data_IF_536250116678
#
_entry.id   IF_536250116678
#
_cell.length_a   1.000
_cell.length_b   1.000
_cell.length_c   1.000
_cell.angle_alpha   90.00
_cell.angle_beta   90.00
_cell.angle_gamma   90.00
#
_symmetry.space_group_name_H-M   'P 1'
#
loop_
_entity.id
_entity.type
_entity.pdbx_description
1 polymer ?
#
# COMPACT_ATOMS: atom_id res chain seq x y z
N UNK A 1 -2.26 -15.83 -6.56
CA UNK A 1 -0.50 -16.58 -6.64
C UNK A 1 -0.36 -17.12 -5.49
N UNK A 2 -0.01 -17.09 -4.49
CA UNK A 2 0.74 -17.27 -3.38
C UNK A 2 -0.21 -19.45 -3.39
N UNK A 3 -1.40 -19.96 -3.77
CA UNK A 3 -1.80 -20.72 -3.61
C UNK A 3 -1.09 -21.94 -4.65
N UNK A 4 -1.09 -21.13 -5.75
CA UNK A 4 -0.68 -21.96 -6.85
C UNK A 4 1.01 -21.96 -7.09
N UNK A 5 1.56 -20.83 -6.37
CA UNK A 5 3.17 -20.92 -5.88
C UNK A 5 3.23 -22.00 -4.88
N UNK A 6 2.65 -22.16 -4.08
CA UNK A 6 3.08 -23.54 -2.87
C UNK A 6 2.58 -24.71 -3.69
N UNK A 7 1.49 -24.74 -4.08
CA UNK A 7 1.20 -26.07 -5.16
C UNK A 7 2.41 -26.23 -5.94
N UNK A 8 3.28 -25.58 -6.61
CA UNK A 8 4.48 -25.60 -7.40
C UNK A 8 5.43 -26.09 -7.01
N UNK A 9 5.56 -25.31 -5.64
CA UNK A 9 6.97 -25.89 -4.76
C UNK A 9 6.92 -27.47 -4.33
N UNK A 10 5.34 -27.94 -3.29
CA UNK A 10 4.96 -29.20 -2.95
C UNK A 10 5.60 -29.82 -4.44
N UNK A 11 4.79 -29.60 -5.63
CA UNK A 11 5.49 -30.41 -6.80
C UNK A 11 6.83 -31.03 -6.68
N UNK A 12 7.69 -30.02 -6.86
CA UNK A 12 9.24 -30.11 -7.15
C UNK A 12 9.75 -30.58 -5.70
N UNK A 13 9.33 -30.08 -4.12
CA UNK A 13 9.88 -31.13 -3.03
C UNK A 13 8.39 -31.73 -2.22
N UNK A 14 8.42 -32.68 -2.75
CA UNK A 14 7.29 -33.89 -2.34
C UNK A 14 7.27 -34.07 -1.25
N UNK A 15 8.50 -33.93 -0.52
CA UNK A 15 8.50 -34.47 1.21
C UNK A 15 8.00 -33.05 1.68
N UNK A 16 8.06 -31.28 1.19
CA UNK A 16 6.85 -30.16 2.25
C UNK A 16 6.30 -29.96 1.74
N UNK A 17 5.09 -29.91 2.49
CA UNK A 17 4.03 -29.47 2.78
C UNK A 17 3.41 -27.86 2.99
N UNK A 18 3.01 -27.33 1.97
CA UNK A 18 3.02 -25.48 2.29
C UNK A 18 1.59 -25.68 2.79
N UNK A 19 0.71 -25.38 4.23
CA UNK A 19 -0.68 -24.89 3.40
C UNK A 19 -0.89 -23.63 4.09
N UNK A 20 -1.50 -23.12 3.19
CA UNK A 20 -2.13 -21.21 3.01
C UNK A 20 -3.21 -21.26 4.07
N UNK A 21 -2.32 -20.46 5.22
CA UNK A 21 -3.71 -19.76 6.02
C UNK A 21 -4.11 -18.43 5.19
N UNK A 22 -4.92 -18.49 4.52
CA UNK A 22 -5.69 -17.01 4.03
C UNK A 22 -5.79 -16.04 4.74
N UNK A 23 -5.44 -14.65 4.67
CA UNK A 23 -6.38 -13.48 5.63
C UNK A 23 -6.86 -12.40 4.40
N UNK A 24 -8.24 -12.25 4.52
CA UNK A 24 -8.56 -11.75 3.44
C UNK A 24 -8.47 -10.22 3.00
N UNK A 25 -8.67 -9.51 1.87
CA UNK A 25 -8.33 -7.98 2.04
C UNK A 25 -9.27 -7.47 2.77
N UNK A 26 -8.47 -6.37 3.25
CA UNK A 26 -8.84 -5.79 4.64
C UNK A 26 -9.50 -6.22 6.04
N UNK A 27 -9.37 -7.49 6.18
CA UNK A 27 -9.49 -8.35 7.09
C UNK A 27 -7.90 -8.00 8.46
N UNK A 28 -8.49 -8.33 9.71
CA UNK A 28 -7.72 -7.97 10.79
C UNK A 28 -6.07 -9.30 10.65
N UNK A 29 -5.29 -9.04 10.15
CA UNK A 29 -4.31 -9.98 10.36
C UNK A 29 -3.49 -10.24 11.71
N UNK A 30 -3.86 -8.78 12.34
CA UNK A 30 -3.34 -8.90 13.94
C UNK A 30 -4.11 -9.53 14.89
N UNK A 31 -5.40 -9.82 14.95
CA UNK A 31 -6.29 -10.12 15.56
C UNK A 31 -6.66 -11.73 14.93
N UNK A 32 -6.24 -12.60 13.86
CA UNK A 32 -5.74 -13.45 13.10
C UNK A 32 -4.77 -14.20 13.94
N UNK A 33 -3.13 -13.31 14.01
CA UNK A 33 -2.24 -13.78 14.48
C UNK A 33 -2.18 -14.13 15.69
N UNK A 34 -2.67 -13.11 16.60
CA UNK A 34 -2.80 -13.07 17.93
C UNK A 34 -3.14 -14.38 18.09
N UNK A 35 -4.84 -14.67 17.74
CA UNK A 35 -5.58 -16.24 17.97
C UNK A 35 -4.69 -17.31 17.73
N UNK A 36 -3.76 -17.50 16.70
CA UNK A 36 -3.01 -18.46 16.28
C UNK A 36 -1.75 -18.68 17.37
N UNK A 37 -0.85 -17.37 17.71
CA UNK A 37 -0.22 -17.43 18.65
C UNK A 37 -0.62 -18.07 20.04
N UNK A 38 -1.80 -17.60 20.55
CA UNK A 38 -2.70 -18.22 21.76
C UNK A 38 -2.91 -19.30 21.62
N UNK A 39 -3.49 -20.04 20.43
CA UNK A 39 -3.72 -21.71 20.40
C UNK A 39 -2.47 -22.30 20.50
N UNK A 40 -0.97 -22.00 19.80
CA UNK A 40 -0.15 -22.78 19.96
C UNK A 40 -0.25 -23.00 18.43
N UNK A 41 -0.86 -22.81 17.35
CA UNK A 41 -0.65 -22.74 15.74
C UNK A 41 0.13 -21.51 15.10
N UNK A 42 0.67 -20.98 16.03
CA UNK A 42 1.81 -19.82 14.50
C UNK A 42 2.02 -20.76 13.55
N UNK A 43 1.73 -19.62 12.72
CA UNK A 43 2.45 -20.01 10.91
C UNK A 43 3.86 -20.50 10.89
N UNK A 44 4.72 -21.37 10.37
CA UNK A 44 6.30 -21.32 10.20
C UNK A 44 6.74 -20.44 9.36
N UNK A 45 6.32 -19.66 8.22
CA UNK A 45 6.29 -18.26 8.11
C UNK A 45 5.26 -17.65 7.49
N UNK A 46 5.08 -16.58 7.36
CA UNK A 46 4.13 -15.78 7.37
C UNK A 46 4.56 -13.98 6.62
N UNK A 47 3.61 -13.87 5.84
CA UNK A 47 3.88 -12.61 5.16
C UNK A 47 2.99 -11.40 5.89
N UNK A 48 3.83 -10.19 6.60
CA UNK A 48 3.32 -9.82 7.17
C UNK A 48 3.19 -7.98 7.52
N UNK A 49 2.41 -7.15 7.74
CA UNK A 49 2.64 -5.49 7.46
C UNK A 49 4.13 -5.35 8.90
N UNK A 50 4.32 -4.40 8.87
CA UNK A 50 6.22 -4.14 9.04
C UNK A 50 5.86 -4.01 10.98
N UNK A 51 4.63 -3.52 11.43
CA UNK A 51 3.95 -3.73 12.07
C UNK A 51 3.33 -4.59 12.97
N UNK A 52 3.24 -5.50 12.17
CA UNK A 52 2.72 -7.12 12.77
C UNK A 52 4.49 -7.56 13.23
N UNK A 53 5.60 -7.08 12.16
CA UNK A 53 6.81 -7.60 12.19
C UNK A 53 7.31 -6.93 13.85
N UNK A 54 6.93 -5.61 14.07
CA UNK A 54 6.98 -5.17 15.56
C UNK A 54 6.79 -5.63 16.53
N UNK A 55 5.62 -6.19 16.86
CA UNK A 55 4.74 -7.10 17.92
C UNK A 55 5.21 -7.98 18.49
N UNK A 56 5.61 -9.02 17.05
CA UNK A 56 6.39 -10.21 17.37
C UNK A 56 7.62 -10.67 17.18
N UNK A 57 8.59 -9.69 17.31
CA UNK A 57 9.61 -9.80 17.16
C UNK A 57 10.50 -10.55 17.71
N UNK A 58 9.86 -10.87 19.23
CA UNK A 58 10.88 -12.13 20.15
C UNK A 58 10.86 -13.23 19.25
N UNK A 59 9.21 -13.78 18.45
CA UNK A 59 9.03 -14.66 18.35
C UNK A 59 9.75 -15.06 16.89
N UNK A 60 10.38 -13.87 15.85
CA UNK A 60 10.80 -14.10 15.00
C UNK A 60 11.88 -14.71 14.52
N UNK A 61 12.31 -15.49 13.54
CA UNK A 61 13.83 -15.94 13.43
C UNK A 61 14.28 -14.71 13.14
N UNK A 62 16.05 -14.25 13.04
CA UNK A 62 16.38 -13.49 12.80
C UNK A 62 17.17 -14.39 11.63
N UNK A 63 17.42 -13.12 10.29
CA UNK A 63 18.03 -13.74 9.13
C UNK A 63 19.35 -13.05 9.04
N UNK A 64 20.48 -14.26 9.21
CA UNK A 64 21.56 -13.95 8.76
C UNK A 64 22.48 -14.54 7.65
N UNK A 65 23.73 -13.88 7.12
CA UNK A 65 24.17 -14.53 5.86
C UNK A 65 24.59 -15.78 5.98
N UNK A 66 24.54 -16.27 7.31
CA UNK A 66 24.64 -18.00 7.59
C UNK A 66 23.33 -19.00 7.08
N UNK A 67 21.98 -18.61 7.52
CA UNK A 67 21.22 -18.69 7.46
C UNK A 67 20.25 -18.30 6.39
N UNK A 68 20.62 -17.57 5.57
CA UNK A 68 19.82 -16.84 4.86
C UNK A 68 20.90 -15.93 3.73
N UNK A 69 21.45 -16.58 2.88
CA UNK A 69 22.34 -16.00 2.01
C UNK A 69 22.01 -15.65 0.96
N UNK A 70 20.76 -15.75 0.37
CA UNK A 70 19.75 -15.06 -0.66
C UNK A 70 19.61 -13.53 -0.29
N UNK A 71 19.17 -13.54 0.69
CA UNK A 71 19.38 -11.52 1.46
C UNK A 71 20.09 -10.87 0.33
N UNK A 72 21.79 -11.20 0.35
CA UNK A 72 22.53 -10.65 -0.47
C UNK A 72 22.21 -10.50 -1.79
N UNK A 73 21.21 -11.18 -2.52
CA UNK A 73 20.54 -10.76 -3.78
C UNK A 73 19.38 -9.35 -3.14
N UNK A 74 18.90 -9.08 -2.42
CA UNK A 74 18.17 -8.16 -2.52
C UNK A 74 18.55 -6.60 -2.61
N UNK A 75 17.86 -5.81 -3.44
CA UNK A 75 18.45 -4.55 -3.90
C UNK A 75 18.94 -3.35 -2.67
N UNK A 76 19.98 -2.80 -2.90
CA UNK A 76 20.49 -1.62 -1.64
C UNK A 76 19.50 -1.16 -1.07
N UNK A 77 19.57 -1.49 0.41
CA UNK A 77 18.66 -0.42 1.22
C UNK A 77 17.85 -1.70 1.53
N UNK A 78 16.91 -2.32 0.78
CA UNK A 78 15.64 -3.08 0.33
C UNK A 78 15.63 -4.03 1.77
N UNK A 79 16.85 -4.34 2.46
CA UNK A 79 16.74 -5.18 3.62
C UNK A 79 16.79 -4.19 4.77
N UNK A 80 17.03 -3.23 5.11
CA UNK A 80 16.60 -1.96 6.08
C UNK A 80 15.72 -2.07 6.53
N UNK A 81 14.87 -1.86 5.83
CA UNK A 81 13.09 -1.58 5.79
C UNK A 81 12.55 -3.08 6.31
N UNK A 82 13.58 -4.25 6.54
CA UNK A 82 13.04 -5.33 7.29
C UNK A 82 14.11 -5.84 8.45
N UNK A 83 14.62 -4.35 9.03
CA UNK A 83 15.69 -4.50 9.88
C UNK A 83 14.82 -3.75 11.12
N UNK A 84 14.69 -4.97 12.41
CA UNK A 84 14.23 -4.01 13.37
C UNK A 84 14.96 -4.60 14.77
N UNK A 85 14.92 -3.24 15.57
CA UNK A 85 15.89 -3.25 16.78
C UNK A 85 17.29 -4.01 16.66
N UNK A 86 17.31 -3.47 15.54
CA UNK A 86 19.28 -3.99 14.56
C UNK A 86 19.23 -5.26 13.82
N UNK A 87 17.87 -6.48 14.50
CA UNK A 87 18.33 -7.27 13.44
C UNK A 87 17.30 -7.57 11.95
N UNK A 88 17.93 -8.20 11.16
CA UNK A 88 16.98 -8.36 9.63
C UNK A 88 15.84 -9.26 10.68
N UNK A 89 14.32 -9.29 10.34
CA UNK A 89 13.66 -9.83 11.11
C UNK A 89 12.45 -10.28 9.97
N UNK A 90 12.42 -9.87 8.63
CA UNK A 90 11.52 -9.74 7.63
C UNK A 90 12.59 -9.47 6.52
N UNK A 91 11.96 -10.78 5.41
CA UNK A 91 12.70 -10.23 4.43
C UNK A 91 11.08 -9.34 2.85
N UNK A 92 12.12 -8.55 2.37
CA UNK A 92 11.09 -7.82 1.72
C UNK A 92 10.81 -8.97 0.02
N UNK A 93 9.62 -8.59 -0.41
CA UNK A 93 9.20 -9.27 -1.53
C UNK A 93 8.27 -8.31 -2.45
N UNK A 94 8.01 -7.52 -2.23
CA UNK A 94 7.73 -6.36 -3.53
C UNK A 94 7.34 -5.21 -2.86
N UNK A 95 7.76 -4.21 -3.55
CA UNK A 95 7.88 -2.83 -3.93
C UNK A 95 6.23 -2.30 -4.71
N UNK A 96 5.34 -1.26 -3.84
CA UNK A 96 4.15 -1.35 -4.50
C UNK A 96 3.89 0.13 -3.66
N UNK A 97 2.98 0.65 -4.79
CA UNK A 97 2.56 2.23 -4.92
C UNK A 97 1.27 2.65 -4.67
N UNK A 98 0.93 3.82 -4.68
CA UNK A 98 -0.32 4.03 -4.81
C UNK A 98 -0.79 5.76 -5.07
N UNK A 99 -1.43 6.56 -5.45
CA UNK A 99 -2.27 7.55 -5.69
C UNK A 99 -3.30 7.62 -5.92
N UNK A 100 -3.54 8.77 -7.04
CA UNK A 100 -4.40 8.71 -8.26
C UNK A 100 -4.46 7.53 -9.38
N UNK A 101 -5.06 6.52 -9.43
CA UNK A 101 -4.29 5.62 -10.98
C UNK A 101 -5.42 6.36 -12.11
N UNK A 102 -5.12 6.94 -13.41
CA UNK A 102 -5.62 6.97 -14.21
C UNK A 102 -5.67 6.23 -15.02
N UNK A 103 -7.21 5.96 -15.88
CA UNK A 103 -6.77 5.28 -17.38
C UNK A 103 -6.81 5.54 -18.61
N UNK A 104 -5.59 4.89 -19.46
CA UNK A 104 -5.23 6.22 -19.94
C UNK A 104 -5.69 6.24 -21.64
N UNK A 105 -6.81 5.23 -21.87
CA UNK A 105 -7.50 4.96 -23.00
C UNK A 105 -8.83 6.07 -22.14
N UNK A 106 -9.08 6.64 -20.85
CA UNK A 106 -10.18 7.08 -20.82
C UNK A 106 -9.83 8.36 -21.32
N UNK A 107 -8.63 8.75 -20.70
CA UNK A 107 -8.12 10.43 -20.53
C UNK A 107 -7.73 10.75 -22.13
N UNK A 108 -7.03 9.44 -22.99
CA UNK A 108 -7.02 10.17 -24.39
C UNK A 108 -8.05 10.17 -25.10
N UNK A 109 -9.56 9.62 -25.31
CA UNK A 109 -10.60 10.09 -25.25
C UNK A 109 -11.23 11.69 -24.82
N UNK A 110 -10.73 12.07 -23.78
CA UNK A 110 -11.39 13.17 -23.02
C UNK A 110 -10.17 14.36 -23.75
N UNK A 111 -8.80 13.91 -23.73
CA UNK A 111 -8.14 15.18 -23.37
C UNK A 111 -7.35 14.77 -25.05
N UNK A 112 -7.56 14.06 -26.11
CA UNK A 112 -6.78 13.74 -26.76
C UNK A 112 -6.01 13.05 -27.04
N UNK A 113 -5.08 11.73 -27.95
CA UNK A 113 -4.16 11.13 -27.44
C UNK A 113 -2.53 11.82 -27.49
N UNK A 114 -1.70 11.16 -26.47
CA UNK A 114 -0.60 12.08 -26.13
C UNK A 114 -1.03 13.75 -25.85
N UNK A 115 -1.73 14.01 -25.82
CA UNK A 115 -1.77 15.86 -24.70
C UNK A 115 -2.19 15.79 -23.29
N UNK A 116 -2.01 14.60 -22.85
CA UNK A 116 -1.99 14.77 -21.39
C UNK A 116 -1.00 14.19 -20.40
N UNK A 117 -0.18 15.04 -20.00
CA UNK A 117 0.75 14.61 -18.95
C UNK A 117 0.16 14.49 -17.65
N UNK A 118 0.52 13.51 -16.46
CA UNK A 118 -0.17 13.21 -15.37
C UNK A 118 0.93 14.67 -14.75
N UNK A 119 2.47 14.93 -14.95
CA UNK A 119 2.34 16.02 -14.10
C UNK A 119 2.44 17.27 -13.99
N UNK A 120 1.23 17.31 -14.70
CA UNK A 120 0.50 19.05 -15.17
C UNK A 120 -0.42 18.65 -13.87
N UNK A 121 -0.83 17.81 -12.97
CA UNK A 121 -1.30 17.32 -11.95
C UNK A 121 -0.75 17.96 -10.58
N UNK A 122 -0.07 19.19 -10.13
CA UNK A 122 1.12 19.32 -8.95
C UNK A 122 0.40 20.49 -8.00
N UNK A 123 -0.96 20.55 -7.91
CA UNK A 123 -1.79 21.86 -7.33
C UNK A 123 -3.21 20.81 -7.02
N UNK A 124 -4.05 21.05 -6.21
CA UNK A 124 -5.33 20.99 -6.20
C UNK A 124 -5.91 21.79 -7.22
N UNK A 125 -6.06 22.65 -7.45
CA UNK A 125 -6.53 23.16 -8.40
C UNK A 125 -7.00 22.81 -9.72
N UNK A 126 -5.14 22.06 -10.32
CA UNK A 126 -5.22 21.19 -11.37
C UNK A 126 -5.70 19.87 -11.18
N UNK A 127 -5.69 19.29 -10.13
CA UNK A 127 -6.89 17.89 -9.95
C UNK A 127 -8.38 18.48 -10.28
N UNK A 128 -8.65 20.30 -9.47
CA UNK A 128 -10.03 20.14 -9.77
C UNK A 128 -10.40 20.43 -11.27
N UNK A 129 -9.77 21.20 -12.12
CA UNK A 129 -10.01 21.16 -12.97
C UNK A 129 -9.41 19.72 -14.13
N UNK A 130 -8.81 18.84 -14.04
CA UNK A 130 -8.64 17.90 -14.53
C UNK A 130 -10.23 16.85 -14.34
N UNK A 131 -10.50 16.57 -13.07
CA UNK A 131 -11.81 16.08 -12.49
C UNK A 131 -13.30 16.78 -13.09
N UNK A 132 -13.28 18.41 -13.09
CA UNK A 132 -14.38 18.69 -14.07
C UNK A 132 -14.47 18.63 -15.11
N UNK A 133 -13.02 18.12 -16.24
CA UNK A 133 -13.35 18.29 -17.39
C UNK A 133 -13.58 16.93 -18.14
N UNK A 134 -13.07 15.81 -17.29
CA UNK A 134 -13.67 14.40 -17.07
C UNK A 134 -15.45 14.31 -16.55
N UNK A 135 -16.00 15.10 -15.97
CA UNK A 135 -17.32 15.07 -15.80
C UNK A 135 -18.24 15.65 -16.90
N UNK A 136 -17.85 16.40 -17.71
CA UNK A 136 -18.26 17.70 -18.53
C UNK A 136 -17.83 16.85 -20.09
N UNK A 137 -17.06 15.92 -20.20
CA UNK A 137 -17.38 14.95 -20.63
C UNK A 137 -17.99 13.59 -20.71
N UNK A 138 -18.83 13.60 -19.85
CA UNK A 138 -19.77 12.25 -19.28
C UNK A 138 -19.54 11.44 -18.12
N UNK A 139 -17.87 11.38 -17.92
CA UNK A 139 -17.58 10.50 -16.96
C UNK A 139 -16.75 11.14 -16.00
N UNK A 140 -17.51 10.22 -14.65
CA UNK A 140 -16.97 10.60 -13.21
C UNK A 140 -15.50 11.16 -13.20
N UNK A 141 -14.89 12.01 -12.09
CA UNK A 141 -13.42 12.48 -12.79
C UNK A 141 -12.97 11.48 -11.54
N UNK A 142 -13.75 10.81 -10.94
CA UNK A 142 -12.63 9.86 -9.96
C UNK A 142 -13.59 8.90 -9.01
N UNK A 143 -12.73 8.15 -8.15
CA UNK A 143 -13.22 7.16 -7.16
C UNK A 143 -12.50 6.81 -6.24
N UNK A 144 -13.49 6.93 -4.98
CA UNK A 144 -12.76 6.50 -3.56
C UNK A 144 -13.09 5.21 -3.69
N UNK A 145 -12.39 4.11 -2.67
CA UNK A 145 -12.97 3.17 -2.40
C UNK A 145 -13.23 3.10 -1.06
N UNK A 146 -14.63 3.03 -0.61
CA UNK A 146 -15.15 3.32 0.90
C UNK A 146 -14.61 2.11 1.92
N UNK A 147 -13.51 1.85 1.97
CA UNK A 147 -12.79 0.69 3.32
C UNK A 147 -12.36 1.64 4.05
N UNK A 148 -12.33 1.00 5.42
CA UNK A 148 -11.53 1.90 6.30
C UNK A 148 -9.77 1.64 6.21
N UNK A 149 -9.23 0.69 5.62
CA UNK A 149 -7.86 0.49 4.83
C UNK A 149 -7.15 1.00 4.18
N UNK A 150 -8.20 1.81 2.97
CA UNK A 150 -8.07 2.45 2.00
C UNK A 150 -7.90 4.16 2.96
N UNK A 151 -8.99 4.59 3.51
CA UNK A 151 -8.53 5.96 3.52
C UNK A 151 -8.48 6.13 4.87
N UNK A 152 -8.08 5.32 6.01
CA UNK A 152 -7.17 5.37 6.85
C UNK A 152 -5.58 5.00 6.76
N UNK A 153 -5.76 3.81 6.40
CA UNK A 153 -4.44 3.15 5.90
C UNK A 153 -3.63 3.52 4.68
N UNK A 154 -3.94 4.50 4.02
CA UNK A 154 -3.82 5.47 2.82
C UNK A 154 -3.83 6.22 2.70
N UNK A 155 -5.25 7.17 2.26
CA UNK A 155 -5.27 8.27 2.44
C UNK A 155 -5.01 9.42 3.41
N UNK A 156 -5.16 8.81 4.50
CA UNK A 156 -5.01 9.83 5.70
C UNK A 156 -3.70 9.54 6.27
N UNK A 157 -2.71 8.47 5.54
CA UNK A 157 -1.13 8.63 6.00
C UNK A 157 -0.43 9.82 5.27
N UNK A 158 -1.14 9.81 4.40
CA UNK A 158 -0.42 11.00 3.74
C UNK A 158 -0.09 12.33 4.33
N UNK A 159 -1.19 12.83 5.11
CA UNK A 159 -1.11 13.50 6.20
C UNK A 159 0.68 13.50 7.18
N UNK A 160 0.35 12.24 7.13
CA UNK A 160 1.68 12.28 8.47
C UNK A 160 3.12 11.91 7.69
N UNK A 161 3.19 11.23 5.92
CA UNK A 161 4.16 11.47 5.33
C UNK A 161 4.58 12.26 4.73
N UNK A 162 4.19 12.93 4.49
CA UNK A 162 4.74 14.53 3.41
C UNK A 162 5.13 15.68 4.44
N UNK A 163 4.95 15.21 6.19
CA UNK A 163 5.96 16.54 6.57
C UNK A 163 7.19 16.32 6.78
N UNK A 164 7.63 15.37 5.91
CA UNK A 164 8.80 16.03 5.20
C UNK A 164 9.45 14.26 4.72
N UNK A 165 10.65 14.42 3.75
CA UNK A 165 11.41 12.95 3.52
C UNK A 165 11.41 12.29 4.04
N UNK A 166 11.86 12.16 5.25
CA UNK A 166 12.50 11.32 6.35
C UNK A 166 11.58 10.70 6.53
N UNK A 167 11.31 9.45 7.23
CA UNK A 167 10.41 8.95 8.15
C UNK A 167 10.43 9.40 9.82
N UNK A 168 11.75 10.54 10.05
CA UNK A 168 11.37 10.91 11.73
C UNK A 168 10.49 12.61 11.27
N UNK A 169 9.96 12.47 10.25
CA UNK A 169 9.52 13.93 10.25
C UNK A 169 8.16 14.05 10.56
N UNK A 170 7.60 12.62 9.81
CA UNK A 170 6.13 12.09 10.21
C UNK A 170 6.20 11.53 11.37
N UNK A 171 7.39 10.82 12.27
CA UNK A 171 7.15 10.24 13.24
C UNK A 171 7.20 11.38 14.30
N UNK A 172 7.87 12.45 14.41
CA UNK A 172 8.08 13.53 14.89
C UNK A 172 6.51 13.92 14.90
N UNK A 173 6.16 14.24 13.82
CA UNK A 173 4.54 14.81 14.08
C UNK A 173 3.35 14.43 14.53
N UNK A 174 3.65 13.10 14.24
CA UNK A 174 2.41 12.18 15.03
C UNK A 174 3.38 12.00 16.73
N UNK A 175 4.56 12.13 17.38
CA UNK A 175 4.36 12.34 18.89
C UNK A 175 4.36 13.16 19.22
N UNK A 176 4.11 14.77 18.56
CA UNK A 176 3.55 15.63 18.91
C UNK A 176 2.17 16.14 19.27
N UNK A 177 1.52 15.38 18.50
CA UNK A 177 0.04 14.98 18.45
C UNK A 177 -0.62 14.00 19.69
N UNK A 178 -0.11 13.03 20.14
CA UNK A 178 0.28 12.21 21.10
C UNK A 178 0.44 12.80 22.21
N UNK A 179 1.49 13.55 22.37
CA UNK A 179 1.79 14.32 23.64
C UNK A 179 1.21 15.52 24.03
N UNK A 180 0.04 15.73 23.02
CA UNK A 180 -1.08 16.95 22.83
C UNK A 180 -0.48 18.85 22.55
N UNK A 181 0.37 18.48 22.27
CA UNK A 181 1.39 19.82 22.10
C UNK A 181 0.59 20.27 20.98
N UNK A 182 0.38 19.80 19.67
CA UNK A 182 0.02 20.30 18.90
C UNK A 182 -1.53 19.18 18.45
N UNK A 183 -2.24 19.56 17.98
CA UNK A 183 -3.71 19.21 17.32
C UNK A 183 -3.83 19.50 15.89
N UNK A 184 -4.25 18.02 15.31
CA UNK A 184 -3.96 17.67 13.85
C UNK A 184 -4.64 19.21 12.73
N UNK A 185 -5.90 19.60 13.19
CA UNK A 185 -6.74 20.53 12.93
C UNK A 185 -6.03 21.83 12.67
N UNK A 186 -4.65 22.38 13.42
CA UNK A 186 -4.02 23.49 13.17
C UNK A 186 -2.77 22.81 12.26
N UNK A 187 -2.49 21.81 11.45
CA UNK A 187 -1.73 21.49 10.40
C UNK A 187 -1.98 21.98 8.81
N UNK A 188 -1.53 22.70 8.07
CA UNK A 188 -1.85 23.05 6.86
C UNK A 188 -1.92 22.06 5.82
N UNK A 189 -1.06 20.69 6.53
CA UNK A 189 -1.49 19.34 5.44
C UNK A 189 -2.27 18.31 5.40
N UNK A 190 -2.71 18.81 6.94
CA UNK A 190 -4.19 18.09 7.46
C UNK A 190 -5.39 18.77 6.43
N UNK A 191 -5.47 20.42 7.03
CA UNK A 191 -6.48 20.42 6.07
C UNK A 191 -6.28 20.84 4.55
N UNK A 192 -5.25 21.35 4.06
CA UNK A 192 -4.88 20.63 2.40
C UNK A 192 -4.95 19.26 1.92
N UNK A 193 -5.11 18.50 2.59
CA UNK A 193 -5.59 17.49 2.45
C UNK A 193 -7.02 16.86 2.37
N UNK A 194 -7.69 17.32 3.60
CA UNK A 194 -8.72 17.03 4.09
C UNK A 194 -9.92 18.10 2.63
N UNK A 195 -9.46 19.11 2.23
CA UNK A 195 -10.16 19.46 1.30
C UNK A 195 -9.41 19.17 -0.16
N UNK A 196 -8.65 18.34 -0.54
CA UNK A 196 -8.79 17.72 -1.38
C UNK A 196 -9.54 16.08 -1.35
N UNK A 197 -9.63 15.43 -0.10
CA UNK A 197 -10.80 14.59 0.12
C UNK A 197 -11.86 14.69 -0.42
N UNK A 198 -12.14 16.10 -0.04
CA UNK A 198 -13.52 16.61 -0.40
C UNK A 198 -14.21 16.98 -1.69
N UNK A 199 -12.95 17.39 -2.42
CA UNK A 199 -12.65 17.49 -3.77
C UNK A 199 -12.90 16.30 -4.75
N UNK A 200 -12.19 15.14 -3.93
CA UNK A 200 -12.09 13.46 -4.61
C UNK A 200 -13.83 13.28 -4.17
N UNK A 201 -14.24 13.38 -3.16
CA UNK A 201 -15.34 12.85 -2.60
C UNK A 201 -17.16 13.67 -3.32
N UNK A 202 -16.61 14.74 -3.56
CA UNK A 202 -17.66 15.48 -4.67
C UNK A 202 -17.72 14.62 -6.03
N UNK A 203 -16.86 14.59 -5.86
CA UNK A 203 -16.23 14.03 -7.27
C UNK A 203 -16.40 12.46 -8.00
N UNK A 204 -16.66 11.56 -6.37
CA UNK A 204 -16.63 10.19 -6.33
C UNK A 204 -17.96 9.31 -7.21
N UNK A 205 -17.17 8.50 -8.06
CA UNK A 205 -17.91 7.63 -9.00
C UNK A 205 -19.44 6.94 -7.88
N UNK A 206 -18.69 6.62 -6.58
CA UNK A 206 -19.46 6.24 -5.51
C UNK A 206 -20.44 7.42 -4.76
N UNK A 207 -20.58 8.42 -4.96
CA UNK A 207 -20.85 9.67 -4.23
C UNK A 207 -22.47 9.10 -3.26
N UNK A 208 -23.46 8.31 -4.16
CA UNK A 208 -24.41 7.77 -4.02
C UNK A 208 -24.48 7.37 -3.11
N UNK A 209 -23.78 6.24 -2.51
CA UNK A 209 -23.50 5.80 -1.40
C UNK A 209 -21.95 5.08 -1.18
N UNK A 210 -21.17 6.04 -0.55
CA UNK A 210 -19.81 6.18 -0.64
C UNK A 210 -19.15 4.80 0.07
N UNK A 211 -20.28 4.35 0.75
CA UNK A 211 -19.68 3.21 1.71
C UNK A 211 -19.63 1.70 1.47
N UNK A 212 -20.17 1.78 -0.19
CA UNK A 212 -20.75 0.54 -0.65
C UNK A 212 -19.77 -0.05 -1.54
N UNK A 213 -18.28 0.35 -1.26
CA UNK A 213 -17.37 0.13 -2.17
C UNK A 213 -17.24 -1.42 -2.24
N UNK A 214 -17.34 -1.86 -3.26
CA UNK A 214 -16.47 -3.67 -3.19
C UNK A 214 -15.36 -3.69 -4.50
N UNK A 215 -14.45 -3.98 -3.25
CA UNK A 215 -13.00 -4.00 -4.40
C UNK A 215 -12.96 -4.63 -5.86
N UNK A 216 -13.54 -5.59 -6.01
CA UNK A 216 -13.35 -6.31 -6.86
C UNK A 216 -14.62 -5.23 -8.24
N UNK A 217 -15.38 -5.40 -7.57
CA UNK A 217 -16.67 -4.01 -8.30
C UNK A 217 -15.66 -2.79 -8.60
N UNK A 218 -15.16 -2.15 -7.49
CA UNK A 218 -14.66 -0.72 -8.11
C UNK A 218 -13.65 -1.22 -8.90
N UNK A 219 -12.85 -1.98 -8.87
CA UNK A 219 -11.98 -2.15 -10.13
C UNK A 219 -12.18 -2.75 -11.35
N UNK A 220 -13.38 -3.35 -11.26
CA UNK A 220 -13.90 -3.65 -12.41
C UNK A 220 -14.37 -2.44 -13.04
N UNK A 221 -15.34 -1.56 -12.39
CA UNK A 221 -15.42 -0.38 -13.16
C UNK A 221 -14.41 0.56 -13.80
N UNK A 222 -13.22 1.12 -13.32
CA UNK A 222 -12.33 1.48 -13.18
C UNK A 222 -11.93 1.18 -14.64
N UNK A 223 -11.43 -0.24 -14.58
CA UNK A 223 -10.80 -1.17 -15.86
C UNK A 223 -11.69 -1.00 -16.83
N UNK A 224 -12.99 -0.21 -16.69
CA UNK A 224 -14.26 -0.57 -18.14
C UNK A 224 -14.44 1.20 -18.53
N UNK A 225 -13.33 1.74 -17.47
CA UNK A 225 -13.45 3.05 -17.51
C UNK A 225 -14.72 3.96 -17.24
N UNK A 226 -15.37 3.02 -16.43
CA UNK A 226 -16.84 4.24 -15.85
C UNK A 226 -15.74 5.26 -14.76
N UNK A 227 -14.86 5.51 -14.52
CA UNK A 227 -14.71 6.95 -13.60
C UNK A 227 -12.95 6.82 -14.61
N UNK A 228 -12.39 8.05 -14.63
CA UNK A 228 -11.26 8.56 -15.13
C UNK A 228 -10.03 8.51 -14.07
N UNK A 229 -10.12 8.67 -13.12
CA UNK A 229 -9.11 7.71 -12.01
C UNK A 229 -9.56 7.34 -10.83
N UNK A 230 -8.81 6.41 -10.38
CA UNK A 230 -9.71 5.54 -8.75
C UNK A 230 -8.22 6.12 -7.84
N UNK A 231 -8.32 6.04 -6.58
CA UNK A 231 -7.49 6.79 -5.61
C UNK A 231 -7.51 4.88 -5.10
N UNK A 232 -5.92 4.28 -5.51
CA UNK A 232 -5.93 2.77 -5.28
C UNK A 232 -4.47 2.56 -5.85
N UNK A 233 -3.54 1.50 -5.14
CA UNK A 233 -2.55 0.86 -5.80
C UNK A 233 -2.47 0.13 -6.31
N UNK A 234 -1.31 -0.19 -7.03
CA UNK A 234 -0.63 -0.98 -8.03
C UNK A 234 -1.30 -2.40 -8.22
N UNK A 235 -1.58 -2.74 -6.28
CA UNK A 235 -1.56 -4.22 -6.05
C UNK A 235 -3.52 -3.99 -6.53
N UNK A 236 -4.04 -3.18 -7.19
CA UNK A 236 -5.06 -3.64 -7.89
C UNK A 236 -4.92 -4.08 -9.29
N UNK A 237 -3.90 -4.64 -9.80
CA UNK A 237 -3.51 -5.53 -10.93
C UNK A 237 -3.87 -6.64 -10.06
N UNK A 238 -3.56 -7.33 -9.66
CA UNK A 238 -3.54 -8.62 -8.45
C UNK A 238 -5.12 -9.17 -9.98
N UNK A 239 -6.06 -8.36 -9.13
CA UNK A 239 -7.42 -8.42 -9.20
C UNK A 239 -7.52 -8.27 -11.18
N UNK A 240 -7.28 -6.88 -11.21
CA UNK A 240 -7.34 -6.70 -12.82
C UNK A 240 -7.47 -7.59 -13.85
N UNK A 241 -5.65 -8.18 -13.81
CA UNK A 241 -5.30 -9.13 -14.73
C UNK A 241 -5.99 -10.53 -15.10
N UNK A 242 -6.98 -10.71 -14.23
CA UNK A 242 -7.86 -11.61 -13.97
C UNK A 242 -9.48 -11.33 -14.71
N UNK A 243 -9.29 -10.00 -14.78
CA UNK A 243 -11.07 -9.30 -15.45
C UNK A 243 -10.81 -9.18 -16.88
N UNK A 244 -11.98 -10.11 -17.87
CA UNK A 244 -12.42 -9.96 -18.98
C UNK A 244 -12.71 -8.42 -19.62
N UNK A 245 -12.35 -7.32 -20.79
CA UNK A 245 -12.88 -6.66 -20.98
C UNK A 245 -12.79 -5.19 -20.23
N UNK A 246 -11.59 -5.34 -19.66
CA UNK A 246 -11.20 -4.27 -19.17
C UNK A 246 -9.74 -3.67 -19.72
N UNK A 247 -9.03 -2.51 -19.67
CA UNK A 247 -8.56 -1.77 -20.13
C UNK A 247 -7.10 -2.44 -19.31
N UNK A 248 -6.10 -1.89 -19.83
CA UNK A 248 -4.58 -2.70 -19.26
C UNK A 248 -3.58 -1.47 -19.42
N UNK A 249 -4.12 0.14 -19.72
CA UNK A 249 -2.73 0.51 -19.71
C UNK A 249 -3.56 1.98 -18.53
N UNK A 250 -2.42 2.13 -17.70
CA UNK A 250 -2.48 3.14 -16.55
C UNK A 250 -1.37 3.95 -16.21
N UNK A 251 -1.54 4.56 -15.53
CA UNK A 251 -0.78 5.44 -14.47
C UNK A 251 -0.98 6.32 -13.31
N UNK A 252 -0.32 6.52 -12.78
CA UNK A 252 -0.82 7.14 -11.35
C UNK A 252 -0.25 9.08 -11.38
N UNK A 253 -1.26 9.35 -10.65
CA UNK A 253 -1.13 10.92 -10.38
C UNK A 253 -0.82 10.89 -9.09
N UNK A 254 0.05 11.94 -9.07
CA UNK A 254 -0.13 12.40 -7.49
C UNK A 254 -1.06 13.04 -6.80
N UNK A 255 -1.29 13.01 -5.71
CA UNK A 255 -2.13 14.05 -4.45
C UNK A 255 -2.27 14.56 -3.96
N UNK A 256 -1.99 16.36 -4.72
CA UNK A 256 -2.14 17.43 -4.13
C UNK A 256 -2.99 17.85 -2.83
N UNK A 257 -1.85 18.00 -2.09
CA UNK A 257 -2.98 18.94 -0.77
C UNK A 257 -2.46 20.33 -1.26
N UNK A 258 -1.56 20.67 -1.95
CA UNK A 258 -2.09 22.34 -1.60
C UNK A 258 -2.15 22.98 -3.33
N UNK A 259 -2.20 24.49 -3.24
CA UNK A 259 -1.75 25.09 -4.66
C UNK A 259 -0.27 25.58 -4.72
N UNK A 260 0.50 25.16 -3.80
CA UNK A 260 1.72 25.50 -4.27
C UNK A 260 2.55 24.19 -4.97
N UNK A 261 3.12 23.86 -6.45
CA UNK A 261 3.36 22.92 -6.98
C UNK A 261 5.11 22.37 -6.09
N UNK A 262 5.16 23.22 -6.01
CA UNK A 262 6.82 23.08 -5.14
C UNK A 262 6.73 22.19 -3.57
N UNK A 263 5.83 22.09 -3.05
CA UNK A 263 5.28 21.66 -1.67
C UNK A 263 5.24 19.81 -1.75
N UNK A 264 6.44 19.16 -1.15
CA UNK A 264 6.12 18.04 -0.96
C UNK A 264 5.46 17.19 -1.07
N UNK A 265 4.64 16.07 -1.86
CA UNK A 265 3.52 15.28 -1.65
C UNK A 265 2.67 16.18 -2.60
N UNK A 266 2.93 16.86 -4.05
CA UNK A 266 2.26 17.65 -4.80
C UNK A 266 2.66 16.63 -5.93
N UNK A 267 3.86 16.23 -5.75
CA UNK A 267 4.64 16.08 -7.46
C UNK A 267 5.14 14.12 -7.43
N UNK A 268 4.85 13.93 -6.20
CA UNK A 268 5.23 12.20 -5.56
C UNK A 268 4.27 11.68 -5.60
N UNK A 269 4.53 10.37 -6.25
CA UNK A 269 3.58 9.59 -5.83
C UNK A 269 4.16 8.25 -4.55
N UNK A 270 3.16 7.53 -3.52
CA UNK A 270 3.76 6.55 -2.03
C UNK A 270 4.42 5.61 -3.17
N UNK A 271 5.39 5.30 -2.53
CA UNK A 271 6.33 3.95 -2.93
C UNK A 271 6.53 3.54 -1.69
N UNK A 272 6.74 2.40 -1.29
CA UNK A 272 6.70 1.18 0.17
C UNK A 272 7.20 -0.15 -0.20
N UNK A 273 7.83 -0.88 1.02
CA UNK A 273 7.99 -1.82 0.49
C UNK A 273 6.50 -2.66 2.00
N UNK A 274 5.56 -2.94 1.33
CA UNK A 274 4.33 -3.10 2.30
C UNK A 274 4.32 -3.85 3.38
N UNK A 275 5.08 -5.45 2.78
CA UNK A 275 4.72 -6.47 3.57
C UNK A 275 6.63 -7.39 3.89
N UNK A 276 6.40 -7.93 5.02
CA UNK A 276 7.54 -9.12 4.88
C UNK A 276 7.32 -10.53 4.96
N UNK A 277 8.12 -10.90 4.31
CA UNK A 277 8.16 -12.89 4.99
C UNK A 277 9.15 -13.19 6.20
N UNK A 278 8.39 -13.41 7.37
CA UNK A 278 9.05 -13.63 8.37
C UNK A 278 8.91 -14.94 8.57
N UNK A 279 9.46 -15.67 9.41
CA UNK A 279 9.75 -17.24 9.81
C UNK A 279 9.30 -16.98 11.70
N UNK A 280 8.73 -17.89 11.86
CA UNK A 280 8.57 -18.22 13.68
C UNK A 280 9.18 -18.92 13.82
N UNK A 281 9.87 -18.72 15.12
CA UNK A 281 10.66 -19.69 15.99
C UNK A 281 10.61 -20.27 16.63
N UNK A 282 9.26 -19.22 17.76
CA UNK A 282 8.99 -19.98 18.68
C UNK A 282 7.89 -21.00 19.13
N UNK A 283 7.22 -21.35 17.78
CA UNK A 283 6.67 -22.78 17.91
C UNK A 283 6.65 -23.38 16.08
N UNK A 284 7.67 -23.30 15.99
CA UNK A 284 8.23 -24.01 14.80
C UNK A 284 9.38 -25.00 15.13
N UNK A 285 9.26 -26.03 14.54
CA UNK A 285 10.79 -27.10 14.85
C UNK A 285 11.95 -26.66 14.19
N UNK A 286 12.97 -27.04 14.65
CA UNK A 286 14.38 -26.31 13.55
C UNK A 286 13.73 -27.11 11.98
N UNK A 287 13.21 -28.45 11.65
CA UNK A 287 12.93 -28.97 10.56
C UNK A 287 12.07 -27.82 9.81
N UNK A 288 11.03 -27.36 10.36
CA UNK A 288 9.67 -26.32 10.10
C UNK A 288 10.83 -25.18 9.27
N UNK A 289 11.60 -24.63 10.23
CA UNK A 289 12.45 -23.52 10.31
C UNK A 289 13.27 -23.96 9.08
N UNK A 290 14.46 -24.77 8.93
CA UNK A 290 14.86 -24.89 7.69
C UNK A 290 13.87 -24.90 6.20
N UNK A 291 12.89 -26.25 6.51
CA UNK A 291 12.14 -26.09 5.18
C UNK A 291 11.31 -24.16 4.95
N UNK A 292 10.98 -23.79 5.76
CA UNK A 292 10.68 -22.58 5.27
C UNK A 292 12.09 -21.31 4.77
N UNK A 293 13.19 -21.12 5.30
CA UNK A 293 13.94 -20.62 5.29
C UNK A 293 14.47 -21.30 3.04
N UNK A 294 14.35 -22.67 2.67
CA UNK A 294 14.65 -23.15 1.47
C UNK A 294 13.40 -22.81 0.69
N UNK A 295 12.03 -22.62 1.06
CA UNK A 295 10.90 -22.09 0.59
C UNK A 295 11.45 -20.05 0.04
N UNK A 296 11.59 -19.53 1.12
CA UNK A 296 11.85 -18.23 1.06
C UNK A 296 13.20 -18.46 0.06
N UNK A 297 14.13 -18.78 -0.18
CA UNK A 297 15.12 -18.82 -0.67
C UNK A 297 14.58 -19.11 -2.27
N UNK A 298 13.54 -19.92 -2.28
CA UNK A 298 13.13 -20.69 -3.51
C UNK A 298 12.41 -19.18 -3.93
N UNK A 299 11.37 -18.56 -3.32
CA UNK A 299 10.31 -17.76 -3.92
C UNK A 299 11.29 -16.64 -4.28
N UNK A 300 12.15 -16.13 -3.62
CA UNK A 300 12.83 -14.95 -3.36
C UNK A 300 13.96 -14.67 -4.17
N UNK A 301 14.55 -15.96 -4.68
CA UNK A 301 15.92 -16.13 -5.56
C UNK A 301 16.18 -16.56 -6.80
N UNK A 302 14.90 -17.88 -6.88
CA UNK A 302 14.98 -18.66 -8.20
C UNK A 302 13.86 -17.75 -9.20
N UNK A 303 14.11 -18.05 -10.16
CA UNK A 303 13.62 -17.42 -11.56
C UNK A 303 12.41 -17.95 -11.49
N UNK A 304 11.80 -19.27 -11.47
CA UNK A 304 10.55 -20.19 -11.25
C UNK A 304 10.02 -19.43 -10.01
N UNK A 305 10.30 -19.51 -8.69
CA UNK A 305 9.47 -19.08 -7.62
C UNK A 305 9.28 -17.46 -8.23
N UNK A 306 10.37 -16.36 -8.35
CA UNK A 306 10.08 -15.59 -8.68
C UNK A 306 8.44 -15.19 -9.83
N UNK A 307 8.65 -15.42 -10.80
CA UNK A 307 7.86 -15.54 -12.05
C UNK A 307 6.02 -15.32 -11.33
N UNK A 308 5.74 -16.21 -10.02
CA UNK A 308 4.66 -15.82 -9.53
C UNK A 308 4.02 -14.55 -9.48
N UNK A 309 5.41 -13.90 -8.48
CA UNK A 309 5.45 -12.48 -8.37
C UNK A 309 5.13 -11.36 -9.32
N UNK A 310 5.93 -11.60 -10.27
CA UNK A 310 5.89 -10.75 -11.53
C UNK A 310 4.30 -11.42 -12.67
N UNK A 311 3.86 -12.09 -12.69
CA UNK A 311 2.89 -12.70 -12.93
C UNK A 311 1.77 -12.15 -12.58
N UNK A 312 1.62 -11.95 -11.09
CA UNK A 312 1.08 -11.38 -10.49
C UNK A 312 1.06 -9.63 -10.53
N UNK A 313 2.07 -9.42 -11.31
CA UNK A 313 2.18 -7.44 -11.24
C UNK A 313 3.29 -6.95 -10.38
N UNK A 314 3.67 -7.67 -9.71
CA UNK A 314 4.62 -7.09 -8.23
C UNK A 314 5.68 -6.82 -9.04
N UNK A 315 6.49 -5.71 -8.84
CA UNK A 315 8.05 -5.47 -8.74
C UNK A 315 8.95 -6.16 -7.47
N UNK A 316 9.99 -7.05 -7.99
CA UNK A 316 10.68 -7.78 -6.72
C UNK A 316 11.82 -6.75 -6.33
N UNK A 317 12.00 -6.57 -5.27
CA UNK A 317 13.23 -5.38 -4.83
C UNK A 317 14.70 -6.37 -4.66
N UNK A 318 14.97 -6.98 -5.73
CA UNK A 318 15.82 -8.40 -6.05
C UNK A 318 16.81 -8.12 -7.03
N UNK A 319 18.31 -7.72 -6.96
CA UNK A 319 19.48 -7.91 -8.19
C UNK A 319 19.11 -8.24 -9.14
N UNK A 320 18.83 -9.74 -8.68
CA UNK A 320 18.80 -10.78 -9.77
C UNK A 320 17.67 -11.38 -10.33
N UNK A 321 16.75 -10.57 -10.41
CA UNK A 321 15.21 -10.83 -11.15
C UNK A 321 16.30 -10.32 -12.77
N UNK A 322 15.35 -11.01 -13.87
CA UNK A 322 15.61 -11.48 -14.97
C UNK A 322 15.41 -9.66 -15.47
N UNK A 323 16.18 -9.57 -16.46
CA UNK A 323 16.59 -7.97 -17.35
C UNK A 323 15.16 -8.23 -18.19
N UNK A 324 14.64 -9.45 -18.71
CA UNK A 324 13.49 -9.57 -19.76
C UNK A 324 12.23 -9.18 -19.19
N UNK A 325 12.13 -9.06 -18.10
CA UNK A 325 11.19 -8.78 -17.38
C UNK A 325 10.36 -7.75 -17.94
N UNK A 326 9.00 -7.82 -18.55
CA UNK A 326 8.02 -6.61 -19.11
C UNK A 326 6.61 -6.11 -17.79
N UNK A 327 7.07 -5.12 -17.14
CA UNK A 327 6.27 -5.25 -16.25
C UNK A 327 4.65 -4.50 -16.55
N UNK A 328 3.51 -4.25 -15.99
CA UNK A 328 2.72 -3.31 -16.51
C UNK A 328 2.76 -2.07 -16.44
N UNK A 329 1.55 -1.34 -16.78
CA UNK A 329 1.87 -0.31 -17.00
C UNK A 329 1.85 0.39 -15.31
N UNK A 330 1.39 0.24 -14.59
CA UNK A 330 0.85 0.63 -13.07
C UNK A 330 2.38 0.43 -12.30
N UNK A 331 2.67 -0.48 -12.20
CA UNK A 331 4.11 -1.06 -12.23
C UNK A 331 5.52 -0.30 -12.44
N UNK A 332 5.23 0.16 -13.84
CA UNK A 332 6.19 1.18 -14.58
C UNK A 332 5.94 2.65 -14.66
N UNK A 333 4.53 2.83 -13.94
CA UNK A 333 4.49 4.50 -13.38
C UNK A 333 4.88 4.65 -12.21
N UNK A 334 5.19 3.89 -11.13
CA UNK A 334 5.55 3.66 -9.97
C UNK A 334 7.37 4.11 -10.14
N UNK A 335 7.84 2.75 -11.15
CA UNK A 335 8.95 2.30 -11.15
C UNK A 335 10.23 3.94 -12.22
N UNK A 336 9.02 4.77 -13.14
CA UNK A 336 9.44 6.27 -13.63
C UNK A 336 9.47 7.05 -12.57
N UNK A 337 8.33 7.01 -11.31
CA UNK A 337 8.53 8.08 -10.71
C UNK A 337 10.08 8.38 -9.54
N UNK A 338 9.84 6.71 -8.96
CA UNK A 338 11.35 6.10 -8.39
C UNK A 338 12.48 6.79 -9.20
N UNK A 339 12.81 6.25 -10.29
CA UNK A 339 13.78 6.94 -11.13
C UNK A 339 13.97 8.24 -10.89
N UNK A 340 12.99 9.25 -10.93
CA UNK A 340 12.99 10.56 -10.68
C UNK A 340 13.14 11.20 -9.51
N UNK A 341 13.09 10.38 -8.53
CA UNK A 341 13.56 10.75 -6.72
C UNK A 341 12.02 11.08 -6.65
N UNK A 342 10.75 11.42 -6.94
CA UNK A 342 9.47 11.92 -6.92
C UNK A 342 8.19 10.77 -6.20
N UNK A 343 9.15 10.00 -5.52
CA UNK A 343 8.50 9.43 -4.19
C UNK A 343 7.79 9.45 -3.00
N UNK A 344 7.40 9.64 -2.28
CA UNK A 344 6.83 9.81 -0.88
C UNK A 344 7.01 8.43 0.03
N UNK A 345 7.81 8.66 1.14
CA UNK A 345 8.37 7.55 1.89
C UNK A 345 6.85 7.52 3.23
N UNK A 346 6.18 6.09 3.19
CA UNK A 346 5.52 5.90 4.06
C UNK A 346 5.57 5.25 5.82
N UNK A 347 7.22 5.39 6.09
CA UNK A 347 7.87 4.45 7.31
C UNK A 347 7.69 5.29 8.41
N UNK A 348 6.74 6.45 8.77
CA UNK A 348 6.59 7.20 9.55
C UNK A 348 5.16 6.29 9.76
N UNK A 349 4.52 5.96 9.18
CA UNK A 349 2.97 5.05 9.34
C UNK A 349 3.07 3.67 9.13
N UNK A 350 3.99 3.13 8.30
CA UNK A 350 3.88 1.54 8.46
C UNK A 350 4.53 1.16 9.61
N UNK A 351 5.33 1.59 10.21
CA UNK A 351 5.85 0.70 11.22
C UNK A 351 4.91 0.80 12.78
N UNK A 352 3.82 1.54 12.54
CA UNK A 352 3.20 1.86 13.53
C UNK A 352 2.26 0.74 13.78
N UNK A 353 2.24 0.05 14.74
CA UNK A 353 1.82 -1.20 15.41
C UNK A 353 0.56 -0.79 16.10
N UNK A 354 -0.76 -1.56 16.31
CA UNK A 354 -1.84 -1.44 16.32
C UNK A 354 -3.09 -0.85 15.67
N UNK A 355 -4.28 -0.64 16.23
CA UNK A 355 -5.13 0.17 15.53
C UNK A 355 -5.10 1.21 14.65
N UNK A 356 -4.32 1.59 14.79
CA UNK A 356 -4.24 3.34 14.11
C UNK A 356 -5.26 2.91 13.00
N UNK A 357 -4.77 2.65 11.96
CA UNK A 357 -5.57 2.66 10.67
C UNK A 357 -6.85 2.27 10.35
N UNK A 358 -7.16 1.32 11.60
CA UNK A 358 -8.32 0.84 11.43
C UNK A 358 -9.70 1.81 12.21
N UNK A 359 -8.85 2.36 13.79
CA UNK A 359 -10.08 3.44 14.08
C UNK A 359 -9.71 4.87 13.27
N UNK A 360 -8.61 5.43 13.34
CA UNK A 360 -8.79 6.48 11.91
C UNK A 360 -9.44 6.74 10.91
N UNK A 361 -9.22 5.01 10.42
CA UNK A 361 -9.70 5.15 8.96
C UNK A 361 -11.56 4.80 9.21
N UNK A 362 -12.22 4.29 10.75
CA UNK A 362 -13.43 4.67 10.31
C UNK A 362 -14.00 5.28 10.96
N UNK A 363 -13.29 6.35 11.01
CA UNK A 363 -13.52 8.25 11.53
C UNK A 363 -13.58 8.55 10.19
N UNK A 364 -12.36 8.20 9.35
CA UNK A 364 -12.69 8.66 7.55
C UNK A 364 -13.61 8.39 6.95
N UNK A 365 -14.27 7.14 7.27
CA UNK A 365 -15.47 6.36 6.48
C UNK A 365 -16.63 7.12 7.43
N UNK A 366 -17.18 7.55 8.57
CA UNK A 366 -18.13 8.40 9.27
C UNK A 366 -18.07 9.54 8.34
N UNK A 367 -16.81 10.61 8.12
CA UNK A 367 -16.62 11.83 7.37
C UNK A 367 -17.00 11.72 6.03
N UNK A 368 -16.54 10.52 5.81
CA UNK A 368 -17.05 10.52 3.80
C UNK A 368 -18.56 10.07 3.45
N UNK A 369 -19.34 9.72 4.93
CA UNK A 369 -20.67 9.48 4.61
C UNK A 369 -21.37 10.51 5.84
N UNK A 370 -20.91 11.56 5.59
CA UNK A 370 -21.41 13.09 6.27
C UNK A 370 -22.09 12.90 7.61
N UNK A 371 -21.65 11.61 8.37
CA UNK A 371 -22.15 11.30 9.72
C UNK A 371 -21.07 11.98 10.86
N UNK A 372 -20.78 12.36 10.59
CA UNK A 372 -19.31 13.49 11.12
C UNK A 372 -18.92 14.74 10.07
N UNK A 373 -18.68 15.90 10.88
CA UNK A 373 -17.69 17.05 10.08
C UNK A 373 -16.45 17.18 10.32
N UNK A 374 -15.91 17.76 9.79
CA UNK A 374 -14.47 17.64 9.50
C UNK A 374 -13.87 18.02 11.57
N UNK A 375 -14.15 18.39 11.97
CA UNK A 375 -13.89 19.34 13.69
C UNK A 375 -14.06 17.92 14.53
N UNK A 376 -15.01 17.23 14.17
CA UNK A 376 -15.33 15.97 14.87
C UNK A 376 -14.94 14.69 14.20
N UNK A 377 -13.87 14.99 13.11
CA UNK A 377 -13.09 13.91 12.77
C UNK A 377 -11.43 14.13 13.03
N UNK A 378 -11.02 15.51 13.49
CA UNK A 378 -9.85 15.97 13.94
C UNK A 378 -10.12 15.81 15.05
N UNK A 379 -10.72 15.78 15.92
CA UNK A 379 -11.05 15.74 17.37
C UNK A 379 -11.08 14.12 17.64
N UNK A 380 -11.94 13.15 16.61
CA UNK A 380 -11.82 11.63 17.00
C UNK A 380 -10.33 11.32 16.75
N UNK A 381 -9.40 11.78 16.13
CA UNK A 381 -8.11 11.32 15.32
C UNK A 381 -7.29 12.25 16.21
N UNK A 382 -7.67 13.36 17.00
CA UNK A 382 -6.39 13.85 18.25
C UNK A 382 -6.78 13.10 19.43
N UNK A 383 -8.19 12.47 19.61
CA UNK A 383 -8.25 11.54 20.62
C UNK A 383 -7.90 10.09 20.38
N UNK A 384 -7.80 9.51 19.66
CA UNK A 384 -7.09 8.16 19.07
C UNK A 384 -5.52 8.14 19.53
N UNK A 385 -4.77 9.15 18.97
CA UNK A 385 -3.56 9.25 19.64
C UNK A 385 -2.51 9.50 20.59
N UNK A 386 -3.55 10.87 21.16
CA UNK A 386 -3.87 10.91 23.05
C UNK A 386 -3.80 9.41 23.45
N UNK A 387 -4.52 8.54 23.10
CA UNK A 387 -4.87 7.35 23.81
C UNK A 387 -4.17 6.39 23.32
N UNK A 388 -2.78 6.37 22.30
CA UNK A 388 -1.77 5.56 22.11
C UNK A 388 -0.79 6.02 22.98
N UNK A 389 -0.47 5.04 24.14
CA UNK A 389 1.01 5.62 24.36
C UNK A 389 2.39 5.11 23.74
#
# INVERSE_FOLDING_TARGET
MFENMFKRYNEIYPDVTIELIPTGIGEGQQEKLQSLYASGNAPTFMNVDPANVIEYEDHLLEFTEENAPWLSLAADGAVDGGTFGGKVLGAPWSVQGYGLLYNKRVVNEIFGEGNFDPKSINTRDALQAFLEKCEAAGVPGTMLHGANWSLGGHYLTLVYAVQGPKTSDGTGFIDKIKAGTVNIEDNPIFQGYMDTFDLLAKHNYNKADPLVGDFNKDIQAFGEGKCATFFMGDWAWTTMVTLENVDQEYGFIPVPWSNNPDDYGNTEVVMVLPKFQCINKSQSTPEQQQAALDALAWMLSEPEGQQFFIDAGFYMPYKNVRDDVVYNSMTTSISEYAQRGKTINLGCFSYISGDAWTETGNLMLKYLSGAINRDELAQGINNYWKSVK
#
